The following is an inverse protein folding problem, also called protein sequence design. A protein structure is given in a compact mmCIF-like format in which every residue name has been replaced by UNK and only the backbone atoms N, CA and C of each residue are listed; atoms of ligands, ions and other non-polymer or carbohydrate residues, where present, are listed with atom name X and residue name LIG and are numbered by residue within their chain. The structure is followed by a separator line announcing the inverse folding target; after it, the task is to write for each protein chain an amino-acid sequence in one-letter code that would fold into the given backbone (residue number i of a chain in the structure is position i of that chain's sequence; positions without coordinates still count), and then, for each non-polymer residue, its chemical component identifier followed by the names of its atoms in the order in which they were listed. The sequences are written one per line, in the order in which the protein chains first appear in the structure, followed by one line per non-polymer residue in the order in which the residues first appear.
data_IF_801123549743
#
_entry.id   IF_801123549743
#
_cell.length_a   1.000
_cell.length_b   1.000
_cell.length_c   1.000
_cell.angle_alpha   90.00
_cell.angle_beta   90.00
_cell.angle_gamma   90.00
#
_symmetry.space_group_name_H-M   'P 1'
#
loop_
_entity.id
_entity.type
_entity.pdbx_description
1 polymer ?
#
# COMPACT_ATOMS: atom_id res chain seq x y z
N UNK A 1 -41.39 -16.70 15.80
CA UNK A 1 -40.73 -17.24 14.71
C UNK A 1 -40.46 -15.44 14.02
N UNK A 2 -41.16 -15.05 14.32
CA UNK A 2 -40.88 -13.00 13.26
C UNK A 2 -40.05 -12.54 13.78
N UNK A 3 -39.22 -12.91 15.22
CA UNK A 3 -38.48 -11.84 16.52
C UNK A 3 -37.09 -12.76 16.35
N UNK A 4 -37.25 -14.06 15.79
CA UNK A 4 -36.26 -14.82 15.41
C UNK A 4 -35.65 -14.77 13.91
N UNK A 5 -36.31 -14.20 13.21
CA UNK A 5 -35.91 -13.69 11.51
C UNK A 5 -35.58 -12.22 11.68
N UNK A 6 -35.91 -11.46 12.87
CA UNK A 6 -35.38 -10.05 12.74
C UNK A 6 -34.54 -9.79 13.39
N UNK A 7 -33.78 -11.19 14.43
CA UNK A 7 -32.49 -10.73 15.16
C UNK A 7 -31.39 -11.05 14.05
N UNK A 8 -31.55 -12.28 13.26
CA UNK A 8 -31.17 -13.11 12.17
C UNK A 8 -30.62 -11.79 11.13
N UNK A 9 -31.35 -11.05 10.85
CA UNK A 9 -31.31 -9.89 9.58
C UNK A 9 -30.28 -8.89 10.79
N UNK A 10 -30.58 -8.29 11.61
CA UNK A 10 -29.73 -7.70 12.54
C UNK A 10 -28.56 -7.78 12.16
N UNK A 11 -28.40 -9.51 12.79
CA UNK A 11 -27.06 -9.76 13.16
C UNK A 11 -25.84 -9.82 11.81
N UNK A 12 -26.90 -10.23 10.39
CA UNK A 12 -26.55 -10.53 9.46
C UNK A 12 -26.02 -9.02 8.11
N UNK A 13 -26.83 -7.91 9.12
CA UNK A 13 -26.28 -7.01 8.40
C UNK A 13 -25.06 -6.28 8.97
N UNK A 14 -24.94 -6.41 10.31
CA UNK A 14 -24.09 -6.12 10.96
C UNK A 14 -22.61 -7.06 10.30
N UNK A 15 -22.74 -8.41 10.25
CA UNK A 15 -21.97 -8.79 9.47
C UNK A 15 -20.82 -8.86 8.11
N UNK A 16 -22.21 -8.31 7.40
CA UNK A 16 -21.75 -7.32 5.82
C UNK A 16 -21.49 -5.76 6.18
N UNK A 17 -21.31 -4.97 7.50
CA UNK A 17 -20.54 -4.32 7.09
C UNK A 17 -19.53 -3.70 6.79
N UNK A 18 -19.23 -3.21 6.08
CA UNK A 18 -17.87 -3.57 5.01
C UNK A 18 -16.64 -2.37 5.71
N UNK A 19 -15.84 -3.54 6.14
CA UNK A 19 -14.15 -2.88 6.62
C UNK A 19 -13.48 -2.54 5.14
N UNK A 20 -13.70 -1.18 5.22
CA UNK A 20 -12.69 -0.55 4.20
C UNK A 20 -11.46 -0.43 4.53
N UNK A 21 -10.39 -0.93 4.22
CA UNK A 21 -9.31 -1.07 4.53
C UNK A 21 -8.55 -0.08 2.86
N UNK A 22 -7.65 1.01 3.25
CA UNK A 22 -6.69 1.90 2.71
C UNK A 22 -6.19 2.43 3.36
N UNK A 23 -4.81 3.01 2.37
CA UNK A 23 -3.72 3.42 2.68
C UNK A 23 -4.25 5.02 3.36
N UNK A 24 -3.97 6.13 4.09
CA UNK A 24 -3.83 7.22 4.76
C UNK A 24 -3.92 8.06 3.70
N UNK A 25 -4.65 8.96 3.66
CA UNK A 25 -4.68 10.34 2.72
C UNK A 25 -3.30 10.96 3.04
N UNK A 26 -2.42 11.29 1.70
CA UNK A 26 -1.45 12.31 2.10
C UNK A 26 -1.34 13.38 2.84
N UNK A 27 -0.80 13.91 3.76
CA UNK A 27 -1.71 15.64 4.65
C UNK A 27 -0.59 16.22 3.65
N UNK A 28 0.06 16.13 3.16
CA UNK A 28 0.96 17.28 2.51
C UNK A 28 1.41 17.03 0.78
N UNK A 29 2.08 17.82 0.01
CA UNK A 29 2.31 17.19 -1.31
C UNK A 29 3.03 16.61 -1.86
N UNK A 30 3.97 16.08 -0.59
CA UNK A 30 5.24 14.92 -1.07
C UNK A 30 5.47 14.41 0.88
N UNK A 31 5.91 13.20 0.27
CA UNK A 31 6.21 12.54 1.92
C UNK A 31 7.41 11.20 0.86
N UNK A 32 8.59 11.80 0.54
CA UNK A 32 9.79 10.56 0.19
C UNK A 32 10.05 9.96 1.45
N UNK A 33 10.16 8.54 1.32
CA UNK A 33 10.19 7.55 2.08
C UNK A 33 12.37 7.61 2.49
N UNK A 34 12.04 8.58 4.12
CA UNK A 34 13.87 7.90 4.38
C UNK A 34 14.09 6.79 5.14
N UNK A 35 14.69 5.95 4.32
CA UNK A 35 14.61 4.26 4.59
C UNK A 35 16.16 4.13 5.85
N UNK A 36 16.52 5.53 5.63
CA UNK A 36 17.98 5.46 6.51
C UNK A 36 17.34 6.01 8.29
N UNK A 37 16.13 6.34 8.44
CA UNK A 37 15.63 6.32 9.61
C UNK A 37 15.95 5.73 10.74
N UNK A 38 15.91 5.45 11.48
CA UNK A 38 15.91 4.84 12.89
C UNK A 38 14.13 4.55 13.33
N UNK A 39 13.72 5.65 13.16
CA UNK A 39 12.37 5.76 13.92
C UNK A 39 11.44 4.88 12.82
N UNK A 40 10.61 4.09 13.79
CA UNK A 40 9.37 3.35 13.06
C UNK A 40 7.85 4.18 13.60
N UNK A 41 7.20 4.64 12.60
CA UNK A 41 5.82 4.78 12.31
C UNK A 41 5.05 3.89 11.26
N UNK A 42 3.82 4.08 11.11
CA UNK A 42 3.06 3.65 10.08
C UNK A 42 3.67 3.87 8.82
N UNK A 43 3.98 3.38 8.23
CA UNK A 43 4.56 3.89 6.51
C UNK A 43 6.49 3.59 6.95
N UNK A 44 6.65 4.89 6.61
CA UNK A 44 8.01 5.18 6.44
C UNK A 44 7.73 7.39 7.19
N UNK A 45 9.36 7.26 7.91
CA UNK A 45 9.33 9.25 8.01
C UNK A 45 9.45 9.65 7.37
N UNK A 46 9.19 10.65 6.59
CA UNK A 46 9.33 11.80 5.26
C UNK A 46 11.17 12.11 5.34
N UNK A 47 11.71 11.80 3.97
CA UNK A 47 13.19 12.91 4.81
C UNK A 47 12.38 14.53 4.16
N UNK A 48 13.69 15.25 4.75
CA UNK A 48 13.40 16.83 4.95
C UNK A 48 13.22 16.87 3.49
N UNK A 49 12.05 17.65 3.12
CA UNK A 49 11.88 18.52 2.17
C UNK A 49 12.43 19.21 1.29
N UNK A 50 13.43 20.31 2.33
CA UNK A 50 14.92 20.73 1.77
C UNK A 50 15.63 19.87 0.82
N UNK A 51 15.96 18.58 1.09
CA UNK A 51 16.78 17.73 0.89
C UNK A 51 15.95 16.63 -0.28
N UNK A 52 14.98 17.18 -0.51
CA UNK A 52 14.24 16.19 -2.01
C UNK A 52 14.68 16.68 -3.11
N UNK A 53 14.48 15.82 -4.06
CA UNK A 53 15.13 16.28 -5.20
C UNK A 53 14.13 15.51 -5.93
N UNK A 54 14.25 15.95 -7.58
CA UNK A 54 13.34 15.26 -8.69
C UNK A 54 14.40 13.90 -9.03
N UNK A 55 15.09 13.41 -8.44
CA UNK A 55 15.15 11.57 -8.54
C UNK A 55 14.85 10.98 -7.70
N UNK A 56 14.21 11.50 -6.45
CA UNK A 56 13.53 11.04 -5.33
C UNK A 56 12.29 10.50 -5.60
N UNK A 57 11.67 10.86 -7.13
CA UNK A 57 10.65 10.69 -7.50
C UNK A 57 10.53 9.78 -8.63
N UNK A 58 12.33 8.73 -9.45
CA UNK A 58 12.30 8.42 -10.40
C UNK A 58 12.94 7.30 -10.10
N UNK A 59 11.99 6.03 -10.14
CA UNK A 59 12.85 4.34 -10.16
C UNK A 59 12.57 4.03 -11.72
N UNK A 60 14.26 4.10 -11.86
CA UNK A 60 14.75 3.20 -13.22
C UNK A 60 14.42 1.67 -13.49
N UNK A 61 13.47 0.97 -13.19
CA UNK A 61 13.08 -0.16 -12.78
C UNK A 61 12.99 -0.76 -14.42
N UNK A 62 13.35 0.03 -15.54
CA UNK A 62 13.37 -0.51 -16.64
C UNK A 62 12.19 -2.03 -17.12
N UNK A 63 11.12 -1.33 -16.70
CA UNK A 63 9.72 -1.78 -16.50
C UNK A 63 9.42 -2.16 -18.02
N UNK A 64 9.61 -1.26 -18.87
CA UNK A 64 9.58 -1.29 -20.71
C UNK A 64 10.32 -2.76 -21.39
N UNK A 65 11.12 -3.32 -19.98
CA UNK A 65 12.02 -4.34 -20.77
C UNK A 65 11.55 -5.51 -20.52
N UNK A 66 11.86 -6.69 -20.99
CA UNK A 66 11.45 -8.21 -20.51
C UNK A 66 12.28 -9.20 -19.35
N UNK A 67 11.51 -9.41 -18.75
CA UNK A 67 11.82 -10.63 -17.96
C UNK A 67 12.41 -11.76 -18.03
N UNK A 68 13.45 -11.94 -17.78
CA UNK A 68 13.10 -14.01 -17.70
C UNK A 68 12.74 -14.68 -16.82
N UNK A 69 11.54 -15.12 -16.99
CA UNK A 69 10.39 -16.06 -16.61
C UNK A 69 10.99 -17.75 -16.95
N UNK A 70 12.09 -18.13 -16.63
CA UNK A 70 12.52 -19.08 -17.00
C UNK A 70 12.35 -20.11 -15.90
N UNK A 71 11.82 -19.76 -14.32
CA UNK A 71 11.76 -20.08 -13.54
C UNK A 71 10.08 -20.92 -13.45
N UNK A 72 10.42 -21.59 -12.27
CA UNK A 72 9.47 -22.96 -11.91
C UNK A 72 8.22 -22.36 -12.05
N UNK A 73 7.77 -21.50 -11.51
CA UNK A 73 6.48 -20.40 -11.74
C UNK A 73 6.11 -19.64 -13.23
N UNK A 74 7.22 -19.83 -13.93
CA UNK A 74 6.59 -19.08 -15.44
C UNK A 74 7.09 -17.38 -15.00
N UNK A 75 7.26 -16.61 -13.98
CA UNK A 75 6.74 -15.75 -13.75
C UNK A 75 7.80 -14.86 -13.02
N UNK A 76 8.45 -13.87 -13.15
CA UNK A 76 9.50 -12.69 -12.80
C UNK A 76 8.95 -11.21 -12.42
N UNK A 77 8.89 -11.50 -11.04
CA UNK A 77 7.89 -9.74 -10.82
C UNK A 77 9.44 -8.87 -10.31
N UNK A 78 9.27 -7.66 -10.53
CA UNK A 78 9.67 -6.62 -10.13
C UNK A 78 8.81 -5.36 -9.60
N UNK A 79 9.29 -5.53 -8.60
CA UNK A 79 8.54 -4.87 -7.39
C UNK A 79 8.67 -3.35 -7.13
N UNK A 80 7.64 -2.72 -7.57
CA UNK A 80 8.00 -0.75 -7.44
C UNK A 80 6.84 -1.02 -6.23
N UNK A 81 7.46 -0.53 -4.89
CA UNK A 81 6.55 0.12 -4.02
C UNK A 81 7.70 1.10 -2.97
N UNK A 82 7.27 1.44 -2.14
CA UNK A 82 8.40 2.65 -1.19
C UNK A 82 9.26 1.49 -0.83
N UNK A 83 9.82 0.32 -0.31
CA UNK A 83 10.76 -0.17 -0.32
C UNK A 83 12.28 -0.24 -0.84
#
# INVERSE_FOLDING_TARGET
MATSYFLLSVLLALVFSQAIASDPSPLQDFCVADKDSPVKVNGFVCKDPMHVTADDFFKAAKLDEPRNTKGKLGSNVTLINVM
#
